data_IF_467425431296
#
_entry.id   IF_467425431296
#
_cell.length_a   1.000
_cell.length_b   1.000
_cell.length_c   1.000
_cell.angle_alpha   90.00
_cell.angle_beta   90.00
_cell.angle_gamma   90.00
#
_symmetry.space_group_name_H-M   'P 1'
#
loop_
_entity.id
_entity.type
_entity.pdbx_description
1 polymer ?
#
# COMPACT_ATOMS: atom_id res chain seq x y z
N UNK A 1 26.82 -26.55 -11.43
CA UNK A 1 25.55 -26.16 -11.38
C UNK A 1 25.35 -25.16 -11.55
N UNK A 2 23.99 -24.92 -12.28
CA UNK A 2 23.69 -23.38 -13.15
C UNK A 2 23.01 -22.29 -12.15
N UNK A 3 23.29 -21.57 -11.65
CA UNK A 3 22.58 -20.61 -10.44
C UNK A 3 21.26 -19.97 -11.16
N UNK A 4 19.89 -20.12 -10.45
CA UNK A 4 18.50 -19.61 -11.19
C UNK A 4 18.87 -17.64 -11.13
N UNK A 5 18.77 -17.43 -12.25
CA UNK A 5 18.65 -15.77 -12.06
C UNK A 5 17.60 -15.59 -12.46
N UNK A 6 16.84 -14.57 -11.60
CA UNK A 6 15.12 -14.27 -11.97
C UNK A 6 15.59 -12.79 -11.86
N UNK A 7 14.22 -11.91 -12.60
CA UNK A 7 14.63 -10.45 -12.54
C UNK A 7 12.96 -10.07 -12.26
N UNK A 8 12.78 -9.70 -11.56
CA UNK A 8 11.31 -8.68 -10.78
C UNK A 8 11.56 -7.21 -11.57
N UNK A 9 10.00 -6.96 -11.48
CA UNK A 9 9.64 -5.80 -11.87
C UNK A 9 8.39 -5.22 -11.02
N UNK A 10 8.35 -3.95 -10.85
CA UNK A 10 7.41 -3.32 -10.08
C UNK A 10 7.07 -1.83 -10.24
N UNK A 11 5.85 -1.20 -11.03
CA UNK A 11 5.77 0.09 -11.05
C UNK A 11 4.27 0.13 -11.00
N UNK A 12 3.50 -0.23 -9.74
CA UNK A 12 1.83 -0.43 -9.18
C UNK A 12 2.01 0.78 -8.69
N UNK A 13 2.95 1.66 -7.50
CA UNK A 13 2.70 2.37 -7.19
C UNK A 13 4.01 3.88 -7.79
N UNK A 14 3.82 4.67 -6.80
CA UNK A 14 4.60 6.13 -7.54
C UNK A 14 6.54 5.40 -8.10
N UNK A 15 6.94 4.54 -7.58
CA UNK A 15 7.83 3.83 -7.22
C UNK A 15 8.27 2.94 -8.82
N UNK A 16 9.56 2.99 -9.15
CA UNK A 16 10.04 2.46 -10.13
C UNK A 16 10.49 1.17 -9.78
N UNK A 17 10.53 -0.21 -9.38
CA UNK A 17 11.22 -0.90 -8.82
C UNK A 17 11.83 -2.39 -9.44
N UNK A 18 12.67 -2.56 -9.69
CA UNK A 18 13.50 -3.71 -10.14
C UNK A 18 14.39 -4.17 -9.45
N UNK A 19 14.78 -6.07 -9.10
CA UNK A 19 15.26 -6.44 -8.63
C UNK A 19 15.97 -8.14 -9.53
N UNK A 20 16.85 -8.13 -9.45
CA UNK A 20 17.70 -9.03 -9.61
C UNK A 20 17.85 -10.20 -8.61
N UNK A 21 17.57 -11.18 -8.80
CA UNK A 21 17.48 -12.65 -7.96
C UNK A 21 18.85 -13.60 -8.26
N UNK A 22 19.84 -13.77 -7.77
CA UNK A 22 20.53 -15.11 -8.49
C UNK A 22 20.41 -16.12 -7.30
N UNK A 23 20.12 -17.38 -7.23
CA UNK A 23 19.71 -18.44 -5.99
C UNK A 23 20.33 -19.85 -6.80
N UNK A 24 21.09 -20.55 -5.77
CA UNK A 24 21.17 -21.60 -5.78
C UNK A 24 20.43 -22.49 -6.35
N UNK A 25 20.58 -23.48 -7.35
CA UNK A 25 19.63 -24.25 -8.20
C UNK A 25 18.94 -25.09 -7.02
N UNK A 26 17.51 -25.57 -6.79
CA UNK A 26 17.07 -26.18 -6.84
C UNK A 26 17.50 -28.06 -6.11
N UNK A 27 18.62 -28.42 -5.58
CA UNK A 27 18.77 -29.64 -5.04
C UNK A 27 17.96 -29.78 -4.39
N UNK A 28 16.79 -31.21 -4.52
CA UNK A 28 16.32 -31.79 -3.46
C UNK A 28 17.30 -32.02 -2.14
N UNK A 29 16.52 -31.58 -1.34
CA UNK A 29 17.91 -31.54 0.63
C UNK A 29 18.54 -30.31 0.73
N UNK A 30 18.70 -29.02 -0.04
CA UNK A 30 19.95 -28.38 -0.60
C UNK A 30 19.41 -27.39 0.86
N UNK A 31 20.24 -27.16 1.91
CA UNK A 31 19.88 -26.63 3.06
C UNK A 31 20.41 -25.30 2.69
N UNK A 32 19.31 -24.48 3.70
CA UNK A 32 19.06 -23.12 3.33
C UNK A 32 20.41 -21.83 3.39
N UNK A 33 21.10 -22.56 3.38
CA UNK A 33 22.70 -22.17 3.62
C UNK A 33 23.44 -20.89 2.49
N UNK A 34 22.66 -20.92 1.36
CA UNK A 34 22.57 -20.55 0.20
C UNK A 34 21.43 -19.11 0.24
N UNK A 35 21.87 -18.34 0.76
CA UNK A 35 21.08 -17.19 0.55
C UNK A 35 20.67 -16.55 -0.60
N UNK A 36 19.74 -16.02 -1.29
CA UNK A 36 20.07 -15.30 -3.01
C UNK A 36 20.88 -14.07 -2.70
N UNK A 37 21.44 -13.85 -3.63
CA UNK A 37 22.13 -12.66 -3.90
C UNK A 37 21.14 -12.03 -4.71
N UNK A 38 21.04 -10.81 -3.82
CA UNK A 38 20.34 -9.57 -4.68
C UNK A 38 20.70 -8.70 -4.69
N UNK A 39 20.10 -7.48 -5.88
CA UNK A 39 20.42 -6.53 -6.64
C UNK A 39 19.01 -5.43 -6.87
N UNK A 40 19.10 -4.44 -6.10
CA UNK A 40 17.70 -3.66 -6.26
C UNK A 40 17.66 -2.35 -6.69
N UNK A 41 17.07 -1.74 -7.36
CA UNK A 41 16.82 -0.54 -7.55
C UNK A 41 15.50 -0.47 -7.21
N UNK A 42 15.33 1.06 -6.16
CA UNK A 42 13.86 1.13 -5.79
C UNK A 42 14.00 2.70 -5.69
N UNK A 43 12.97 3.34 -6.80
CA UNK A 43 13.21 4.59 -7.21
C UNK A 43 12.07 5.19 -7.31
N UNK A 44 11.70 6.49 -6.37
CA UNK A 44 10.48 7.47 -6.77
C UNK A 44 10.44 8.23 -7.97
N UNK A 45 9.71 7.59 -9.01
CA UNK A 45 9.71 8.18 -10.33
C UNK A 45 8.76 8.52 -10.88
N UNK A 46 7.56 8.75 -9.75
CA UNK A 46 5.97 8.83 -10.53
C UNK A 46 5.81 8.85 -11.87
N UNK A 47 5.15 9.78 -12.65
CA UNK A 47 4.68 8.97 -14.36
C UNK A 47 5.73 8.78 -15.05
N UNK A 48 6.90 8.86 -14.59
CA UNK A 48 7.72 8.25 -15.44
C UNK A 48 8.40 7.14 -15.33
N UNK A 49 8.15 6.49 -14.73
CA UNK A 49 8.83 4.68 -14.20
C UNK A 49 8.55 4.39 -15.61
N UNK A 50 7.98 4.08 -16.74
CA UNK A 50 8.45 3.85 -18.37
C UNK A 50 9.49 3.77 -18.67
N UNK A 51 10.60 4.96 -18.47
CA UNK A 51 11.51 5.66 -18.53
C UNK A 51 12.62 5.18 -18.34
N UNK A 52 12.43 4.96 -16.46
CA UNK A 52 13.06 4.25 -15.97
C UNK A 52 13.57 3.08 -16.49
N UNK A 53 12.83 2.39 -16.19
CA UNK A 53 12.80 0.77 -15.68
C UNK A 53 13.82 -0.31 -16.64
N UNK A 54 13.89 -0.07 -18.31
CA UNK A 54 14.74 -0.63 -18.97
C UNK A 54 16.44 -0.19 -18.05
N UNK A 55 16.39 0.91 -18.61
CA UNK A 55 17.75 1.08 -17.42
C UNK A 55 18.03 0.96 -16.41
N UNK A 56 17.18 0.64 -15.74
CA UNK A 56 17.31 0.15 -14.58
C UNK A 56 17.76 -1.50 -13.85
N UNK A 57 17.04 -2.05 -15.25
CA UNK A 57 17.11 -3.72 -15.59
C UNK A 57 18.77 -3.75 -15.92
N UNK A 58 19.07 -2.65 -16.75
CA UNK A 58 20.70 -3.30 -17.73
C UNK A 58 21.86 -2.53 -16.42
N UNK A 59 21.10 -1.60 -15.73
CA UNK A 59 22.17 -1.24 -14.75
C UNK A 59 22.46 -2.65 -13.80
N UNK A 60 21.49 -3.53 -13.14
CA UNK A 60 21.57 -4.46 -12.41
C UNK A 60 22.27 -6.06 -12.68
N UNK A 61 22.05 -6.09 -13.94
CA UNK A 61 22.71 -7.07 -14.61
C UNK A 61 24.35 -6.65 -15.35
N UNK A 62 24.68 -5.38 -15.21
CA UNK A 62 26.25 -5.14 -15.55
C UNK A 62 26.80 -4.82 -13.74
N UNK A 63 26.23 -4.28 -12.37
CA UNK A 63 26.70 -4.42 -11.40
C UNK A 63 26.71 -5.93 -11.12
N UNK A 64 25.93 -7.23 -11.10
CA UNK A 64 25.52 -8.40 -11.27
C UNK A 64 26.72 -9.42 -11.68
N UNK A 65 27.75 -8.61 -13.04
CA UNK A 65 27.84 -9.75 -13.89
C UNK A 65 27.73 -10.74 -14.64
N UNK A 66 26.17 -10.42 -14.97
CA UNK A 66 25.40 -11.36 -15.90
C UNK A 66 24.85 -10.35 -16.85
N UNK A 67 24.74 -11.87 -18.10
CA UNK A 67 24.10 -10.87 -19.25
C UNK A 67 22.32 -11.21 -18.91
N UNK A 68 21.87 -10.85 -19.76
CA UNK A 68 20.43 -10.30 -19.73
C UNK A 68 19.84 -11.62 -19.99
N UNK A 69 20.60 -12.20 -20.95
CA UNK A 69 20.66 -14.04 -20.95
C UNK A 69 20.80 -15.13 -20.56
N UNK A 70 21.20 -14.70 -18.63
CA UNK A 70 21.09 -15.44 -18.23
C UNK A 70 19.94 -15.95 -17.51
N UNK A 71 18.59 -14.97 -17.58
CA UNK A 71 17.56 -14.81 -16.69
C UNK A 71 16.55 -16.01 -17.03
N UNK A 72 16.48 -16.80 -16.33
CA UNK A 72 15.67 -17.92 -16.30
C UNK A 72 14.13 -17.68 -16.10
N UNK A 73 13.61 -16.22 -15.31
CA UNK A 73 12.34 -15.95 -15.59
C UNK A 73 12.25 -14.65 -15.17
N UNK A 74 11.17 -14.01 -15.49
CA UNK A 74 10.46 -12.40 -14.94
C UNK A 74 9.76 -12.58 -14.58
N UNK A 75 9.52 -12.01 -13.41
CA UNK A 75 8.65 -11.90 -12.64
C UNK A 75 8.00 -10.29 -12.29
N UNK A 76 6.80 -10.04 -12.09
CA UNK A 76 6.21 -8.51 -12.18
C UNK A 76 5.14 -8.28 -11.62
N UNK A 77 5.01 -7.57 -10.99
CA UNK A 77 3.30 -7.10 -9.93
C UNK A 77 2.74 -6.84 -10.83
N UNK A 78 1.61 -7.96 -10.82
CA UNK A 78 0.58 -8.17 -12.05
C UNK A 78 -0.61 -7.37 -11.01
N UNK A 79 -0.69 -6.65 -9.98
CA UNK A 79 -2.03 -5.66 -9.20
C UNK A 79 -2.35 -6.40 -7.87
N UNK A 80 -3.45 -5.62 -7.49
CA UNK A 80 -3.96 -4.26 -8.01
C UNK A 80 -3.01 -3.24 -7.93
N UNK A 81 -3.27 -2.19 -8.26
CA UNK A 81 -2.17 -0.77 -8.17
C UNK A 81 -2.50 0.08 -9.33
N UNK A 82 -1.59 1.18 -9.75
CA UNK A 82 -1.35 1.78 -10.71
C UNK A 82 -1.78 1.62 -12.30
N UNK A 83 -3.02 1.96 -12.53
CA UNK A 83 -3.67 1.15 -13.80
C UNK A 83 -2.50 1.61 -15.21
N UNK A 84 -1.67 2.41 -15.39
CA UNK A 84 -0.53 2.75 -16.37
C UNK A 84 0.80 2.11 -15.60
N UNK A 85 0.84 2.08 -14.50
CA UNK A 85 2.17 0.97 -13.92
C UNK A 85 2.18 -0.38 -14.39
N UNK A 86 0.78 -1.09 -13.52
CA UNK A 86 0.80 -2.61 -13.90
C UNK A 86 0.87 -2.98 -15.42
N UNK A 87 0.19 -1.72 -16.36
CA UNK A 87 0.39 -1.82 -17.70
C UNK A 87 1.76 -1.66 -17.81
N UNK A 88 2.68 -0.77 -17.47
CA UNK A 88 4.43 -0.68 -18.23
C UNK A 88 4.95 -2.16 -17.66
N UNK A 89 5.38 -2.36 -16.07
CA UNK A 89 5.78 -3.77 -16.00
C UNK A 89 5.36 -4.92 -16.76
N UNK A 90 3.96 -5.59 -16.97
CA UNK A 90 3.55 -6.28 -17.58
C UNK A 90 4.11 -6.25 -18.63
N UNK A 91 3.91 -5.05 -19.33
CA UNK A 91 4.39 -5.47 -21.11
C UNK A 91 6.03 -5.44 -21.18
N UNK A 92 6.74 -4.51 -20.42
CA UNK A 92 7.99 -5.11 -20.28
C UNK A 92 8.57 -6.64 -19.61
N UNK A 93 7.95 -6.82 -18.75
CA UNK A 93 7.74 -8.54 -18.52
C UNK A 93 7.63 -9.24 -19.49
N UNK A 94 6.52 -9.46 -20.71
CA UNK A 94 6.21 -9.97 -21.75
C UNK A 94 7.06 -9.80 -22.91
N UNK A 95 7.78 -8.59 -22.81
CA UNK A 95 8.42 -8.53 -24.26
C UNK A 95 9.78 -8.61 -23.81
N UNK A 96 10.69 -8.98 -22.56
CA UNK A 96 12.04 -9.09 -22.21
C UNK A 96 11.71 -11.03 -22.09
N UNK A 97 10.65 -11.66 -21.96
CA UNK A 97 10.35 -12.87 -21.86
C UNK A 97 10.28 -13.51 -22.62
N UNK A 98 9.68 -12.76 -23.88
CA UNK A 98 9.11 -13.17 -24.95
C UNK A 98 10.92 -13.28 -25.53
N UNK A 99 11.69 -12.07 -25.77
CA UNK A 99 12.61 -12.79 -26.66
C UNK A 99 13.85 -12.87 -25.66
N UNK A 100 13.96 -13.65 -24.20
CA UNK A 100 14.65 -14.82 -23.56
C UNK A 100 14.17 -15.84 -23.82
N UNK A 101 12.93 -16.46 -24.44
CA UNK A 101 12.36 -17.61 -24.07
C UNK A 101 11.92 -18.39 -23.03
N UNK A 102 11.83 -17.68 -21.66
CA UNK A 102 11.69 -17.86 -20.35
C UNK A 102 10.15 -17.59 -20.08
N UNK A 103 9.90 -18.52 -18.95
CA UNK A 103 8.64 -18.23 -18.50
C UNK A 103 8.18 -16.92 -17.29
N UNK A 104 7.25 -16.31 -17.44
CA UNK A 104 6.79 -15.52 -16.37
C UNK A 104 6.19 -15.72 -15.18
N UNK A 105 6.34 -15.13 -14.25
CA UNK A 105 5.71 -15.20 -12.67
C UNK A 105 4.83 -14.05 -12.75
N UNK A 106 3.67 -13.65 -12.51
CA UNK A 106 2.46 -13.10 -12.27
C UNK A 106 2.17 -12.97 -10.84
N UNK A 107 2.92 -11.78 -9.39
CA UNK A 107 2.88 -11.98 -8.29
C UNK A 107 2.26 -10.75 -8.26
N UNK A 108 0.81 -11.26 -7.18
CA UNK A 108 0.02 -9.64 -6.67
C UNK A 108 0.73 -9.41 -5.67
N UNK A 109 0.26 -8.02 -5.71
CA UNK A 109 1.31 -6.44 -5.42
C UNK A 109 0.88 -6.59 -3.48
N UNK A 110 -0.41 -7.05 -3.21
CA UNK A 110 -0.74 -7.57 -2.13
C UNK A 110 -0.03 -8.59 -1.03
N UNK A 111 0.42 -9.80 -1.87
CA UNK A 111 1.08 -10.07 -1.52
C UNK A 111 2.51 -9.87 -1.01
N UNK A 112 3.10 -9.26 -2.68
CA UNK A 112 4.69 -8.53 -2.20
C UNK A 112 4.75 -7.59 -0.63
N UNK A 113 3.61 -6.83 -0.68
CA UNK A 113 3.35 -6.13 1.07
C UNK A 113 3.45 -7.06 2.02
N UNK A 114 2.61 -8.36 2.02
CA UNK A 114 2.82 -9.39 3.51
C UNK A 114 4.09 -9.79 3.36
N UNK A 115 4.86 -10.31 1.94
CA UNK A 115 6.82 -10.60 2.18
C UNK A 115 7.36 -9.64 2.34
N UNK A 116 7.28 -8.32 2.01
CA UNK A 116 7.99 -6.69 2.56
C UNK A 116 7.77 -6.96 4.16
N UNK A 117 6.47 -6.83 4.69
CA UNK A 117 6.75 -7.08 6.58
C UNK A 117 7.17 -8.22 6.75
N UNK A 118 7.45 -9.32 6.06
CA UNK A 118 8.03 -10.59 7.02
C UNK A 118 9.34 -10.33 6.80
N UNK A 119 9.81 -9.99 5.77
CA UNK A 119 11.21 -9.45 5.30
C UNK A 119 11.86 -8.22 6.40
N UNK A 120 10.77 -7.67 6.70
CA UNK A 120 11.51 -7.05 8.25
C UNK A 120 11.25 -7.18 9.48
N UNK A 121 10.58 -8.32 9.32
CA UNK A 121 10.35 -8.83 10.89
C UNK A 121 10.04 -10.26 10.22
N UNK A 122 10.45 -11.63 10.74
CA UNK A 122 10.17 -12.79 10.45
C UNK A 122 9.07 -13.52 11.44
N UNK A 123 8.91 -12.84 12.38
CA UNK A 123 8.09 -13.35 13.00
C UNK A 123 6.33 -13.24 12.99
N UNK A 124 6.46 -12.09 11.75
CA UNK A 124 4.87 -12.20 11.20
C UNK A 124 4.50 -13.21 10.07
N UNK A 125 3.22 -13.56 10.69
CA UNK A 125 2.74 -14.87 10.31
C UNK A 125 1.34 -14.44 9.81
N UNK A 126 0.91 -13.42 10.18
CA UNK A 126 -0.62 -13.23 9.90
C UNK A 126 -0.88 -11.49 9.24
N UNK A 127 -0.97 -11.76 7.99
CA UNK A 127 -1.09 -9.96 7.14
C UNK A 127 -2.12 -9.40 6.92
N UNK A 128 -3.20 -8.64 7.20
CA UNK A 128 -3.96 -8.24 5.90
C UNK A 128 -2.85 -6.75 5.43
N UNK A 129 -3.19 -7.13 4.16
CA UNK A 129 -2.38 -6.16 3.32
C UNK A 129 -3.14 -5.14 2.54
N UNK A 130 -3.34 -3.55 3.01
CA UNK A 130 -4.07 -2.20 2.52
C UNK A 130 -3.45 -1.46 1.71
N UNK A 131 -3.80 -0.93 0.65
CA UNK A 131 -3.50 -0.04 -0.07
C UNK A 131 -4.47 0.88 -0.56
N UNK A 132 -4.45 2.38 -0.35
CA UNK A 132 -4.75 3.15 -1.28
C UNK A 132 -5.26 3.21 -2.58
N UNK A 133 -6.47 2.43 -2.72
CA UNK A 133 -7.30 2.25 -4.26
C UNK A 133 -7.89 4.06 -4.98
N UNK A 134 -7.36 4.86 -4.26
CA UNK A 134 -7.98 6.22 -4.53
C UNK A 134 -9.52 6.08 -4.16
N UNK A 135 -10.04 7.07 -4.63
CA UNK A 135 -11.89 7.17 -4.67
C UNK A 135 -12.27 6.59 -3.06
N UNK A 136 -11.12 7.41 -2.28
CA UNK A 136 -12.01 6.49 -0.80
C UNK A 136 -12.41 5.31 -0.69
N UNK A 137 -11.69 4.44 -1.75
CA UNK A 137 -11.68 3.11 -1.70
C UNK A 137 -9.98 2.20 -1.58
N UNK A 138 -10.13 0.90 -0.31
CA UNK A 138 -9.02 0.31 -0.24
C UNK A 138 -9.01 -1.24 -1.20
N UNK A 139 -7.72 -1.68 -1.60
CA UNK A 139 -7.38 -2.68 -1.46
C UNK A 139 -6.71 -3.40 -0.99
N UNK A 140 -7.18 -4.84 -0.45
CA UNK A 140 -6.86 -5.10 0.10
C UNK A 140 -6.92 -6.93 0.14
N UNK A 141 -5.65 -7.58 0.89
CA UNK A 141 -6.43 -9.19 1.21
C UNK A 141 -5.57 -9.70 2.52
N UNK A 142 -5.83 -10.32 2.74
CA UNK A 142 -5.89 -11.45 3.98
C UNK A 142 -4.65 -13.05 3.54
N UNK A 143 -3.85 -12.71 4.39
CA UNK A 143 -2.24 -13.57 4.05
C UNK A 143 -2.18 -14.77 5.35
N UNK A 144 -2.04 -15.59 5.59
CA UNK A 144 -1.35 -16.58 6.36
C UNK A 144 -0.07 -16.91 6.12
N UNK A 145 1.55 -17.29 6.73
CA UNK A 145 2.36 -17.98 6.23
C UNK A 145 2.42 -19.16 7.15
N UNK A 146 2.42 -19.90 5.92
CA UNK A 146 3.19 -21.57 6.50
C UNK A 146 3.70 -21.61 6.29
N UNK A 147 4.93 -21.77 7.55
CA UNK A 147 5.93 -22.48 8.25
C UNK A 147 6.56 -23.52 7.36
N UNK A 148 5.59 -24.39 6.93
CA UNK A 148 6.03 -26.10 6.57
C UNK A 148 6.13 -25.93 6.13
N UNK A 149 5.23 -24.98 4.95
CA UNK A 149 5.38 -25.29 3.09
C UNK A 149 6.52 -24.28 2.59
N UNK A 150 6.66 -23.00 3.58
CA UNK A 150 7.83 -21.99 3.38
C UNK A 150 7.16 -20.96 2.46
N UNK A 151 5.93 -20.71 2.54
CA UNK A 151 5.13 -19.73 1.71
C UNK A 151 3.57 -19.31 2.22
N UNK A 152 3.39 -18.06 1.51
CA UNK A 152 2.19 -17.53 2.28
C UNK A 152 0.98 -18.10 1.26
N UNK A 153 0.29 -18.50 2.33
CA UNK A 153 -1.28 -18.96 1.85
C UNK A 153 -2.25 -17.75 1.97
N UNK A 154 -3.31 -17.59 0.85
CA UNK A 154 -4.17 -16.37 0.58
C UNK A 154 -5.46 -16.97 1.23
N UNK A 155 -6.13 -16.37 2.65
CA UNK A 155 -6.93 -16.14 3.45
C UNK A 155 -8.22 -15.64 2.80
N UNK A 156 -8.26 -14.12 2.06
CA UNK A 156 -8.88 -13.42 1.46
C UNK A 156 -8.06 -12.72 0.50
N UNK A 157 -8.57 -13.32 -0.86
CA UNK A 157 -8.50 -12.95 -1.96
C UNK A 157 -8.44 -11.53 -2.08
N UNK A 158 -7.25 -10.85 -3.03
CA UNK A 158 -7.73 -9.33 -3.17
C UNK A 158 -9.07 -8.76 -3.52
N UNK A 159 -9.22 -7.04 -3.30
CA UNK A 159 -10.79 -6.84 -3.12
C UNK A 159 -10.98 -5.61 -2.55
N UNK A 160 -11.52 -4.85 -3.25
CA UNK A 160 -11.44 -3.54 -3.15
C UNK A 160 -12.74 -3.13 -2.30
N UNK A 161 -12.83 -2.20 -1.45
CA UNK A 161 -13.45 -1.95 -0.55
C UNK A 161 -13.79 -0.72 0.18
N UNK A 162 -14.50 -0.50 1.03
CA UNK A 162 -14.63 1.34 1.47
C UNK A 162 -13.79 0.94 3.13
N UNK A 163 -13.37 2.14 3.65
CA UNK A 163 -12.27 1.70 4.62
C UNK A 163 -12.89 1.12 5.83
N UNK A 164 -13.97 1.45 6.17
CA UNK A 164 -14.78 0.84 7.18
C UNK A 164 -15.68 -0.52 7.01
N UNK A 165 -15.37 -0.99 5.94
CA UNK A 165 -15.75 -2.26 5.69
C UNK A 165 -15.38 -3.33 5.38
N UNK A 166 -14.00 -3.51 5.77
CA UNK A 166 -13.01 -4.35 5.55
C UNK A 166 -13.36 -5.60 6.45
N UNK A 167 -13.26 -6.98 5.80
CA UNK A 167 -13.62 -8.70 6.72
C UNK A 167 -12.96 -8.63 7.21
N UNK A 168 -12.52 -8.73 8.54
CA UNK A 168 -10.90 -8.41 9.00
C UNK A 168 -10.87 -10.32 9.71
N UNK A 169 -9.74 -10.58 9.66
CA UNK A 169 -9.51 -11.86 10.56
C UNK A 169 -9.81 -11.30 12.72
N UNK A 170 -10.35 -12.82 12.71
CA UNK A 170 -10.07 -12.79 14.12
C UNK A 170 -9.06 -13.43 15.09
N UNK A 171 -7.76 -12.99 14.49
CA UNK A 171 -6.92 -13.59 14.71
C UNK A 171 -5.58 -12.36 14.63
N UNK A 172 -5.08 -12.35 15.77
CA UNK A 172 -3.64 -11.16 15.24
C UNK A 172 -3.13 -11.06 14.06
N UNK A 173 -3.47 -10.22 13.43
CA UNK A 173 -2.47 -10.09 12.75
C UNK A 173 -1.54 -8.60 12.43
N UNK A 174 -0.98 -8.55 11.65
CA UNK A 174 0.55 -7.05 11.28
C UNK A 174 -0.40 -6.43 9.70
N UNK A 175 -0.52 -5.46 10.21
CA UNK A 175 -1.84 -4.43 8.76
C UNK A 175 -0.63 -3.49 7.76
N UNK A 176 -0.27 -4.42 6.53
CA UNK A 176 1.15 -3.71 6.24
C UNK A 176 0.35 -3.26 4.66
N UNK A 177 1.25 -1.78 4.22
CA UNK A 177 0.82 -0.99 3.31
C UNK A 177 0.37 0.23 3.47
N UNK A 178 0.19 1.31 2.78
CA UNK A 178 -0.16 2.90 3.02
C UNK A 178 -1.34 3.39 3.36
N UNK A 179 -2.64 2.07 3.53
CA UNK A 179 -4.18 2.32 3.78
C UNK A 179 -4.03 3.24 4.97
N UNK A 180 -4.00 2.58 6.02
CA UNK A 180 -3.70 3.29 7.66
C UNK A 180 -2.95 4.75 7.41
N UNK A 181 -1.70 5.28 6.77
CA UNK A 181 -1.66 6.78 6.67
C UNK A 181 -2.36 7.24 5.55
N UNK A 182 -3.33 6.65 4.45
CA UNK A 182 -4.19 7.34 3.87
C UNK A 182 -5.40 7.58 4.44
N UNK A 183 -5.97 6.83 5.59
CA UNK A 183 -7.27 6.64 5.54
C UNK A 183 -7.17 7.02 7.77
N UNK A 184 -6.42 6.62 8.36
CA UNK A 184 -6.24 7.23 9.88
C UNK A 184 -7.38 6.56 10.33
N UNK A 185 -8.47 7.32 11.21
CA UNK A 185 -9.30 6.23 11.80
C UNK A 185 -10.44 5.47 11.23
N UNK A 186 -10.42 6.00 9.99
CA UNK A 186 -11.38 6.07 8.94
C UNK A 186 -11.63 4.42 8.51
N UNK A 187 -9.97 3.95 8.81
CA UNK A 187 -9.45 2.36 8.44
C UNK A 187 -10.10 1.72 9.93
N UNK A 188 -10.63 0.29 9.35
CA UNK A 188 -11.56 -0.48 10.11
C UNK A 188 -9.81 -1.34 10.94
N UNK A 189 -9.33 -1.69 10.07
CA UNK A 189 -8.13 -2.13 10.18
C UNK A 189 -7.31 -1.56 11.00
N UNK A 190 -7.35 -0.65 10.96
CA UNK A 190 -6.11 0.52 11.97
C UNK A 190 -6.16 0.04 13.36
N UNK A 191 -7.61 -0.06 13.75
CA UNK A 191 -7.69 -0.38 15.15
C UNK A 191 -7.63 -1.44 15.47
N UNK A 192 -7.99 -2.93 14.60
CA UNK A 192 -7.84 -4.02 14.58
C UNK A 192 -6.10 -4.47 14.80
N UNK A 193 -5.25 -4.01 14.38
CA UNK A 193 -3.92 -4.44 13.54
C UNK A 193 -3.25 -4.89 15.40
N UNK A 194 -2.75 -5.66 15.56
CA UNK A 194 -2.00 -5.90 17.16
C UNK A 194 -0.48 -4.83 16.36
N UNK A 195 -0.49 -4.51 15.19
CA UNK A 195 0.86 -4.27 14.26
C UNK A 195 0.70 -3.07 13.16
N UNK A 196 1.01 -2.16 13.16
CA UNK A 196 0.93 -1.44 11.28
C UNK A 196 2.86 -0.82 10.90
N UNK A 197 2.58 -1.73 10.07
CA UNK A 197 4.16 -1.84 8.80
C UNK A 197 3.04 -0.73 7.59
N UNK A 198 3.11 0.57 8.04
CA UNK A 198 3.08 1.29 6.93
C UNK A 198 4.41 1.58 5.75
N UNK A 199 5.51 0.84 5.71
CA UNK A 199 6.20 0.90 4.85
C UNK A 199 6.28 -0.59 4.22
N UNK A 200 5.95 -1.51 4.45
CA UNK A 200 5.79 -2.77 3.94
C UNK A 200 4.55 -2.56 2.83
N UNK A 201 5.19 -1.27 1.68
CA UNK A 201 4.51 -1.82 0.39
C UNK A 201 5.08 -2.82 -0.48
N UNK A 202 4.40 -2.27 -1.45
CA UNK A 202 4.82 -3.32 -2.93
C UNK A 202 5.90 -2.92 -3.47
N UNK A 203 7.16 -3.74 -3.78
CA UNK A 203 8.37 -3.61 -4.66
C UNK A 203 8.50 -5.12 -5.14
N UNK A 204 10.19 -4.48 -5.88
CA UNK A 204 10.26 -5.32 -6.64
C UNK A 204 11.33 -6.89 -5.84
N UNK A 205 11.56 -6.18 -4.69
CA UNK A 205 12.49 -7.59 -4.11
C UNK A 205 11.72 -8.48 -3.43
N UNK A 206 10.72 -8.16 -2.10
CA UNK A 206 9.84 -9.23 -1.56
C UNK A 206 8.89 -9.88 -3.07
N UNK A 207 8.47 -9.18 -4.09
CA UNK A 207 8.23 -9.68 -5.06
C UNK A 207 8.67 -10.77 -5.74
N UNK A 208 10.68 -10.58 -5.79
CA UNK A 208 11.22 -11.47 -6.43
C UNK A 208 11.29 -12.87 -5.43
N UNK A 209 11.31 -12.59 -4.19
CA UNK A 209 11.31 -14.07 -2.96
C UNK A 209 10.20 -14.65 -3.51
N UNK A 210 8.86 -14.04 -3.47
CA UNK A 210 7.33 -14.73 -3.66
C UNK A 210 7.48 -15.29 -4.99
N UNK A 211 8.16 -14.64 -6.02
CA UNK A 211 8.63 -15.38 -7.30
C UNK A 211 9.73 -16.97 -8.02
N UNK A 212 10.55 -15.94 -6.98
CA UNK A 212 11.15 -17.54 -6.79
C UNK A 212 10.70 -19.01 -5.74
N UNK A 213 10.15 -18.67 -5.05
CA UNK A 213 9.03 -19.62 -4.53
C UNK A 213 8.19 -20.64 -5.84
N UNK A 214 7.74 -19.33 -6.18
CA UNK A 214 6.68 -19.83 -7.37
C UNK A 214 7.26 -20.77 -8.54
N UNK A 215 8.06 -19.97 -9.12
CA UNK A 215 8.78 -20.72 -10.00
C UNK A 215 9.47 -22.09 -9.55
N UNK A 216 10.12 -22.22 -8.12
CA UNK A 216 10.38 -23.20 -7.79
C UNK A 216 9.24 -24.78 -7.76
N UNK A 217 7.91 -23.88 -7.68
CA UNK A 217 6.71 -25.12 -7.65
C UNK A 217 6.48 -24.71 -8.95
N UNK A 218 6.99 -24.32 -10.52
CA UNK A 218 6.22 -24.50 -11.58
C UNK A 218 4.81 -23.68 -11.51
N UNK A 219 4.69 -22.69 -10.59
CA UNK A 219 3.57 -21.97 -10.86
C UNK A 219 4.12 -20.28 -11.76
N UNK A 220 4.43 -21.01 -13.26
CA UNK A 220 4.75 -19.69 -14.10
C UNK A 220 3.13 -19.63 -15.38
N UNK A 221 3.53 -18.70 -16.40
CA UNK A 221 2.96 -18.51 -17.24
C UNK A 221 4.34 -18.26 -18.46
N UNK A 222 3.40 -18.88 -19.92
CA UNK A 222 4.26 -18.26 -20.59
C UNK A 222 4.11 -16.79 -21.00
N UNK A 223 4.75 -16.01 -21.69
CA UNK A 223 4.90 -14.83 -21.85
C UNK A 223 3.92 -14.25 -22.47
N UNK A 224 3.21 -14.67 -23.34
CA UNK A 224 2.13 -14.16 -24.03
C UNK A 224 0.58 -13.88 -22.90
N UNK A 225 0.47 -14.97 -22.38
CA UNK A 225 -0.52 -15.54 -20.99
C UNK A 225 -0.23 -14.46 -19.75
N UNK A 226 0.91 -13.45 -19.60
CA UNK A 226 1.00 -12.36 -18.72
C UNK A 226 0.30 -11.54 -18.80
N UNK A 227 -0.62 -11.53 -17.56
CA UNK A 227 -1.83 -10.45 -17.90
C UNK A 227 -1.93 -9.12 -16.59
N UNK A 228 -1.82 -8.03 -16.41
CA UNK A 228 -2.47 -7.77 -15.22
C UNK A 228 -3.87 -8.02 -14.25
N UNK A 229 -3.49 -8.19 -13.08
CA UNK A 229 -4.98 -8.62 -12.39
C UNK A 229 -5.59 -7.10 -12.16
N UNK A 230 -6.89 -6.57 -12.46
CA UNK A 230 -7.52 -5.59 -12.18
C UNK A 230 -8.90 -6.08 -10.92
N UNK A 231 -8.60 -5.79 -9.75
CA UNK A 231 -9.29 -6.27 -8.97
C UNK A 231 -10.62 -5.03 -8.98
N UNK A 232 -10.20 -3.75 -9.28
CA UNK A 232 -11.21 -2.64 -10.07
C UNK A 232 -12.08 -2.84 -11.29
N UNK A 233 -13.24 -3.26 -11.75
CA UNK A 233 -14.40 -3.64 -12.77
C UNK A 233 -14.06 -2.44 -13.45
N UNK A 234 -14.12 -1.11 -12.62
CA UNK A 234 -14.86 0.15 -13.24
C UNK A 234 -13.52 1.09 -13.20
N UNK A 235 -12.69 1.53 -13.98
CA UNK A 235 -11.27 2.07 -14.12
C UNK A 235 -11.39 3.49 -14.25
N UNK A 236 -12.35 4.13 -14.46
CA UNK A 236 -12.92 5.51 -14.58
C UNK A 236 -13.93 6.01 -14.56
N UNK A 237 -14.78 6.70 -13.28
CA UNK A 237 -15.86 7.28 -13.39
C UNK A 237 -16.25 7.88 -14.68
N UNK A 238 -17.36 8.05 -15.11
CA UNK A 238 -18.20 9.06 -16.17
C UNK A 238 -18.24 10.48 -15.93
N UNK A 239 -18.25 11.11 -17.34
CA UNK A 239 -18.22 12.72 -16.47
C UNK A 239 -19.56 12.88 -15.49
N UNK A 240 -20.61 12.28 -15.90
CA UNK A 240 -21.84 12.36 -15.00
C UNK A 240 -21.44 11.79 -13.75
N UNK A 241 -21.02 11.17 -13.38
CA UNK A 241 -21.00 9.96 -11.70
C UNK A 241 -19.98 11.51 -11.29
N UNK A 242 -18.78 12.11 -12.11
CA UNK A 242 -17.58 12.62 -11.27
C UNK A 242 -18.24 13.86 -11.13
N UNK A 243 -19.38 14.63 -12.11
CA UNK A 243 -19.79 15.55 -11.62
C UNK A 243 -21.29 15.31 -10.46
N UNK A 244 -21.69 13.88 -10.34
CA UNK A 244 -22.38 13.82 -9.13
C UNK A 244 -21.69 13.51 -8.15
N UNK A 245 -20.21 13.34 -7.95
CA UNK A 245 -19.90 13.14 -6.82
C UNK A 245 -18.76 14.67 -6.48
N UNK A 246 -18.81 15.66 -7.40
CA UNK A 246 -18.43 16.66 -6.77
C UNK A 246 -19.60 17.44 -6.31
N UNK A 247 -20.60 17.34 -6.53
CA UNK A 247 -22.02 17.56 -6.19
C UNK A 247 -21.89 17.42 -4.30
N UNK A 248 -22.01 16.02 -4.23
CA UNK A 248 -22.10 15.46 -3.27
C UNK A 248 -21.18 15.96 -2.26
N UNK A 249 -19.78 16.18 -2.50
CA UNK A 249 -18.54 16.63 -1.62
C UNK A 249 -18.79 18.19 -1.42
N UNK A 250 -19.26 19.35 -2.54
CA UNK A 250 -19.70 20.54 -2.30
C UNK A 250 -21.02 20.31 -1.28
N UNK A 251 -21.88 19.85 -1.77
CA UNK A 251 -23.06 19.54 -0.34
C UNK A 251 -22.80 19.22 1.20
N UNK A 252 -21.61 18.75 1.04
CA UNK A 252 -21.08 18.26 2.25
C UNK A 252 -20.14 18.85 3.15
N UNK A 253 -19.53 19.75 2.26
CA UNK A 253 -18.57 21.15 2.51
C UNK A 253 -19.43 22.27 3.11
N UNK A 254 -20.63 22.61 2.20
CA UNK A 254 -21.49 23.70 2.59
C UNK A 254 -22.15 23.36 4.03
N UNK A 255 -22.75 21.78 4.33
CA UNK A 255 -23.28 21.64 5.60
C UNK A 255 -22.11 21.62 6.63
N UNK A 256 -21.33 21.27 6.32
CA UNK A 256 -19.94 21.51 7.72
C UNK A 256 -19.80 22.60 8.29
N UNK A 257 -20.10 23.44 7.08
CA UNK A 257 -19.27 24.92 7.16
C UNK A 257 -21.04 25.97 7.45
N UNK A 258 -21.94 25.10 7.29
CA UNK A 258 -23.13 25.57 8.17
C UNK A 258 -23.34 25.02 9.72
N UNK A 259 -22.75 24.20 9.65
CA UNK A 259 -22.43 24.10 10.87
C UNK A 259 -21.30 24.36 12.00
N UNK A 260 -20.46 24.60 11.39
CA UNK A 260 -19.42 25.14 12.60
C UNK A 260 -19.66 26.75 12.67
N UNK A 261 -20.62 27.24 10.99
CA UNK A 261 -21.52 28.75 12.13
C UNK A 261 -22.58 28.64 12.73
N UNK A 262 -22.97 28.09 12.84
CA UNK A 262 -24.48 27.63 14.33
C UNK A 262 -23.56 27.45 15.25
N UNK A 263 -22.51 26.73 15.39
CA UNK A 263 -21.93 26.55 16.63
C UNK A 263 -21.05 27.77 16.98
N UNK A 264 -20.44 28.29 16.55
CA UNK A 264 -19.82 29.83 16.59
C UNK A 264 -21.12 30.69 16.86
N UNK A 265 -21.77 30.81 16.07
CA UNK A 265 -22.66 31.75 16.77
C UNK A 265 -23.71 31.20 18.06
N UNK A 266 -23.88 30.57 18.34
CA UNK A 266 -24.55 29.56 19.91
C UNK A 266 -23.10 29.90 20.66
N UNK A 267 -22.42 29.79 20.52
CA UNK A 267 -21.00 29.79 21.56
C UNK A 267 -21.06 31.50 22.21
N UNK A 268 -20.98 32.83 21.03
CA UNK A 268 -21.04 34.15 20.71
C UNK A 268 -22.17 34.82 21.66
N UNK A 269 -23.21 33.57 21.26
CA UNK A 269 -24.72 34.18 22.08
C UNK A 269 -24.31 33.73 23.96
N UNK A 270 -24.23 32.58 24.45
CA UNK A 270 -23.61 32.14 25.60
C UNK A 270 -22.64 33.23 26.17
N UNK A 271 -21.65 33.50 25.70
CA UNK A 271 -21.09 34.75 25.52
C UNK A 271 -21.74 35.94 26.36
N UNK A 272 -22.55 36.43 25.99
CA UNK A 272 -22.96 37.63 25.44
C UNK A 272 -24.12 37.44 26.53
N UNK A 273 -24.48 36.53 26.71
CA UNK A 273 -25.67 36.03 28.67
C UNK A 273 -24.90 35.97 29.79
N UNK A 274 -23.64 35.24 29.35
CA UNK A 274 -22.64 35.67 30.75
C UNK A 274 -22.14 36.94 31.31
N UNK A 275 -21.70 37.69 30.26
CA UNK A 275 -21.61 39.22 30.40
C UNK A 275 -22.70 40.08 31.05
N UNK A 276 -23.66 39.87 30.55
CA UNK A 276 -25.16 40.49 30.69
C UNK A 276 -25.28 40.46 32.59
N UNK A 277 -25.03 39.17 33.01
CA UNK A 277 -25.25 38.75 34.51
C UNK A 277 -24.31 39.57 35.14
N UNK A 278 -23.32 39.85 34.69
CA UNK A 278 -21.87 40.69 35.86
C UNK A 278 -22.35 42.08 36.16
N UNK A 279 -23.76 42.79 35.35
CA UNK A 279 -23.33 43.55 35.42
C UNK A 279 -24.69 44.42 36.60
N UNK A 280 -25.47 43.59 37.71
CA UNK A 280 -26.14 43.90 38.66
C UNK A 280 -25.60 43.79 39.76
N UNK A 281 -24.62 43.83 40.31
CA UNK A 281 -24.19 44.28 41.59
C UNK A 281 -23.66 45.43 41.92
N UNK A 282 -24.21 46.40 41.76
CA UNK A 282 -23.60 47.72 42.81
C UNK A 282 -23.67 47.92 44.09
N UNK A 283 -23.32 48.01 44.98
CA UNK A 283 -23.32 48.26 46.02
C UNK A 283 -23.36 49.90 46.44
N UNK A 284 -24.70 50.32 47.31
CA UNK A 284 -24.38 51.43 47.54
C UNK A 284 -23.40 52.33 48.21
N UNK A 285 -23.41 53.79 48.23
CA UNK A 285 -22.49 54.04 48.86
C UNK A 285 -23.06 54.44 50.71
N UNK A 286 -22.29 53.73 51.30
CA UNK A 286 -22.50 54.90 53.01
C UNK A 286 -21.63 55.87 52.98
N UNK A 287 -22.26 56.92 53.61
CA UNK A 287 -22.08 58.49 53.55
C UNK A 287 -21.11 58.80 55.06
N UNK A 288 -20.85 59.71 55.14
CA UNK A 288 -19.75 60.25 56.00
C UNK A 288 -20.40 60.57 57.72
N UNK A 289 -20.05 60.27 58.69
CA UNK A 289 -20.18 60.60 59.85
C UNK A 289 -18.84 60.93 60.60
N UNK A 290 -18.34 61.51 60.54
CA UNK A 290 -18.61 62.84 61.67
C UNK A 290 -17.72 62.60 62.79
N UNK A 291 -16.77 63.36 63.38
CA UNK A 291 -16.31 64.06 64.28
C UNK A 291 -16.08 63.35 65.35
N UNK A 292 -14.50 64.13 65.93
CA UNK A 292 -14.08 64.05 67.61
C UNK A 292 -12.63 64.01 68.01
N UNK A 293 -12.17 64.74 68.09
CA UNK A 293 -11.70 65.26 69.53
C UNK A 293 -10.11 65.03 70.02
N UNK A 294 -9.27 65.51 69.78
CA UNK A 294 -8.26 65.79 70.67
C UNK A 294 -7.26 65.26 70.29
#
# INVERSE_FOLDING_TARGET
MTRTVLLALDTSTEFCSVALLSAAPVAAGASIADEPRAWVRHEATGAVSSTRLLPAIRELFVEAGLALADCDAIAFGAGPGSFTGLRTATGVAQGLAFGLNCPVVPVGTLLACAESARLRDPSVERVVAALDARMDEVYWADFAWDAAAGEWRTIQPASLDAPDRLNLPDVPFTLAGNAAAAFGARLSASAAARAIDGAALPHALPLAFVALRALRAGRTVPAELAAPEYVRNKVAQTTAERLADKAEKAGKADQANKADQAARAASAAGAAEAAGTADAATPAPTGPQGEGGR
#
